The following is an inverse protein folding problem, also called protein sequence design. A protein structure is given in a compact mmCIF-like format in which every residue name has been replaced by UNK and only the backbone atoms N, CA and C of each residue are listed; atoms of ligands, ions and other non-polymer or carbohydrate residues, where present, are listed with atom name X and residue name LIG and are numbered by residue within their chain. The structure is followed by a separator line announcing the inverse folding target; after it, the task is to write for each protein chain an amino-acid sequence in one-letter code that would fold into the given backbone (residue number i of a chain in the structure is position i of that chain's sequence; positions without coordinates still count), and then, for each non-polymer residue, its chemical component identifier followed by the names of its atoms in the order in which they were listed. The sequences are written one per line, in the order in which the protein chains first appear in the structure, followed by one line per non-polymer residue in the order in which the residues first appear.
data_IF_870512961246
#
_entry.id   IF_870512961246
#
_cell.length_a   1.000
_cell.length_b   1.000
_cell.length_c   1.000
_cell.angle_alpha   90.00
_cell.angle_beta   90.00
_cell.angle_gamma   90.00
#
_symmetry.space_group_name_H-M   'P 1'
#
loop_
_entity.id
_entity.type
_entity.pdbx_description
1 polymer ?
#
# COMPACT_ATOMS: atom_id res chain seq x y z
N UNK A 1 6.30 21.40 19.43
CA UNK A 1 5.72 20.30 18.32
C UNK A 1 5.01 19.05 18.78
N UNK A 2 4.06 18.75 18.46
CA UNK A 2 3.56 17.67 19.36
C UNK A 2 4.38 16.57 18.10
N UNK A 3 5.12 15.68 18.54
CA UNK A 3 5.59 14.42 17.68
C UNK A 3 3.98 13.61 16.95
N UNK A 4 3.60 13.49 15.94
CA UNK A 4 3.06 12.78 15.52
C UNK A 4 2.86 11.22 15.27
N UNK A 5 1.76 10.99 15.44
CA UNK A 5 1.84 9.58 15.32
C UNK A 5 1.39 8.88 13.95
N UNK A 6 2.70 7.78 14.23
CA UNK A 6 2.64 6.98 12.84
C UNK A 6 2.82 5.50 13.36
N UNK A 7 2.84 4.70 12.09
CA UNK A 7 2.84 3.52 11.63
C UNK A 7 3.76 2.93 10.96
N UNK A 8 5.11 1.82 11.26
CA UNK A 8 6.04 1.21 10.75
C UNK A 8 5.26 -0.44 10.48
N UNK A 9 5.31 -0.51 8.77
CA UNK A 9 4.65 -1.78 8.31
C UNK A 9 5.76 -2.64 7.46
N UNK A 10 6.34 -3.95 7.83
CA UNK A 10 7.12 -4.62 7.28
C UNK A 10 6.04 -5.74 6.66
N UNK A 11 6.29 -6.27 5.31
CA UNK A 11 5.78 -6.67 4.70
C UNK A 11 6.25 -7.33 3.37
N UNK A 12 5.62 -8.07 2.18
CA UNK A 12 6.67 -8.46 0.99
C UNK A 12 5.44 -7.28 0.04
N UNK A 13 5.74 -7.47 -0.89
CA UNK A 13 5.20 -6.54 -2.29
C UNK A 13 5.23 -7.51 -3.41
N UNK A 14 3.88 -8.08 -3.89
CA UNK A 14 3.58 -8.66 -5.47
C UNK A 14 3.06 -7.63 -6.40
N UNK A 15 3.50 -7.93 -7.40
CA UNK A 15 2.74 -6.95 -8.71
C UNK A 15 1.13 -8.10 -9.11
N UNK A 16 0.38 -7.15 -9.25
CA UNK A 16 -1.28 -7.53 -9.46
C UNK A 16 -1.01 -7.59 -10.95
N UNK A 17 -1.33 -9.16 -11.33
CA UNK A 17 -1.45 -9.27 -12.80
C UNK A 17 -2.98 -9.18 -13.28
N UNK A 18 -3.78 -9.12 -12.33
CA UNK A 18 -5.09 -9.18 -12.66
C UNK A 18 -5.97 -7.99 -13.45
N UNK A 19 -6.39 -7.99 -14.66
CA UNK A 19 -7.06 -7.09 -14.91
C UNK A 19 -8.02 -6.64 -14.54
N UNK A 20 -8.95 -7.85 -14.03
CA UNK A 20 -10.07 -6.94 -13.47
C UNK A 20 -9.95 -6.15 -12.60
N UNK A 21 -9.06 -6.81 -11.96
CA UNK A 21 -8.60 -5.89 -10.46
C UNK A 21 -7.75 -4.83 -10.66
N UNK A 22 -7.29 -4.91 -11.66
CA UNK A 22 -6.77 -3.26 -12.21
C UNK A 22 -7.78 -2.58 -12.24
N UNK A 23 -8.67 -2.85 -13.45
CA UNK A 23 -10.07 -2.05 -13.47
C UNK A 23 -10.77 -1.13 -12.65
N UNK A 24 -10.92 -2.29 -11.52
CA UNK A 24 -11.30 -2.29 -10.50
C UNK A 24 -10.85 -0.67 -9.19
N UNK A 25 -9.31 -1.00 -9.31
CA UNK A 25 -9.06 -0.10 -8.10
C UNK A 25 -8.10 1.19 -9.16
N UNK A 26 -8.28 1.30 -10.53
CA UNK A 26 -8.45 2.38 -11.52
C UNK A 26 -9.09 3.33 -10.71
N UNK A 27 -8.47 4.41 -10.49
CA UNK A 27 -9.02 6.20 -10.21
C UNK A 27 -8.50 7.02 -11.48
N UNK A 28 -9.48 7.88 -12.07
CA UNK A 28 -9.78 8.96 -13.03
C UNK A 28 -9.17 9.85 -12.55
N UNK A 29 -8.21 10.13 -11.12
CA UNK A 29 -7.44 11.23 -11.35
C UNK A 29 -6.40 10.48 -11.16
N UNK A 30 -5.61 9.10 -11.67
CA UNK A 30 -4.37 8.66 -11.72
C UNK A 30 -3.69 9.20 -13.21
N UNK A 31 -4.40 9.25 -13.94
CA UNK A 31 -4.74 9.89 -15.35
C UNK A 31 -3.34 10.99 -15.50
N UNK A 32 -3.06 12.07 -14.37
CA UNK A 32 -2.10 12.86 -14.11
C UNK A 32 -0.88 12.49 -14.20
N UNK A 33 -0.58 11.00 -13.79
CA UNK A 33 0.76 10.34 -13.95
C UNK A 33 0.81 9.14 -14.83
N UNK A 34 -0.82 8.57 -15.31
CA UNK A 34 -0.32 7.73 -16.47
C UNK A 34 -1.31 8.00 -17.58
N UNK A 35 -1.07 8.93 -18.46
CA UNK A 35 -1.55 10.10 -19.29
C UNK A 35 -2.46 8.70 -20.57
N UNK A 36 -2.06 7.34 -20.71
CA UNK A 36 -2.96 6.63 -21.38
C UNK A 36 -3.84 5.70 -20.68
N UNK A 37 -4.03 6.34 -19.92
CA UNK A 37 -5.27 5.52 -18.33
C UNK A 37 -4.61 4.35 -18.07
N UNK A 38 -5.75 3.44 -18.07
CA UNK A 38 -5.50 1.95 -17.35
C UNK A 38 -4.50 1.11 -18.62
N UNK A 39 -4.56 1.72 -19.37
CA UNK A 39 -3.89 1.07 -20.63
C UNK A 39 -1.89 1.44 -20.84
N UNK A 40 -1.91 2.24 -19.75
CA UNK A 40 -0.48 2.72 -19.99
C UNK A 40 0.30 1.65 -19.41
N UNK A 41 1.38 1.18 -20.37
CA UNK A 41 2.46 0.23 -20.29
C UNK A 41 3.29 0.20 -18.75
N UNK A 42 2.73 1.80 -18.04
CA UNK A 42 4.01 2.04 -17.14
C UNK A 42 2.77 1.99 -15.58
N UNK A 43 1.52 1.77 -16.29
CA UNK A 43 0.39 1.64 -14.93
C UNK A 43 0.79 0.24 -14.67
N UNK A 44 0.83 -0.16 -12.77
CA UNK A 44 1.61 -1.14 -11.93
C UNK A 44 0.51 -1.14 -10.62
N UNK A 45 0.19 -2.18 -10.47
CA UNK A 45 -0.19 -2.04 -9.11
C UNK A 45 0.52 -3.38 -7.96
N UNK A 46 0.42 -2.49 -6.78
CA UNK A 46 1.54 -3.14 -6.24
C UNK A 46 0.56 -3.64 -4.80
N UNK A 47 0.30 -4.76 -4.68
CA UNK A 47 -0.12 -6.05 -3.51
C UNK A 47 1.35 -5.83 -2.26
N UNK A 48 0.91 -4.79 -1.17
CA UNK A 48 1.79 -5.22 0.14
C UNK A 48 0.50 -5.60 1.22
N UNK A 49 1.41 -7.20 1.40
CA UNK A 49 1.18 -7.96 2.12
C UNK A 49 1.97 -8.00 3.93
N UNK A 50 1.17 -7.55 4.98
CA UNK A 50 1.80 -7.66 6.05
C UNK A 50 1.87 -8.71 7.13
N UNK A 51 3.37 -8.44 7.35
CA UNK A 51 3.57 -9.19 8.24
C UNK A 51 4.08 -9.20 9.87
N UNK A 52 4.23 -7.69 9.89
CA UNK A 52 4.62 -6.74 11.30
C UNK A 52 4.49 -5.16 11.02
N UNK A 53 3.24 -4.79 12.20
CA UNK A 53 3.13 -3.42 12.34
C UNK A 53 3.87 -2.78 13.90
N UNK A 54 4.76 -2.14 13.37
CA UNK A 54 5.05 -0.68 14.72
C UNK A 54 4.50 0.56 14.58
N UNK A 55 3.37 0.57 15.56
CA UNK A 55 2.71 2.00 16.15
C UNK A 55 3.57 2.17 16.92
N UNK A 56 3.55 3.83 16.84
CA UNK A 56 4.02 4.90 17.58
C UNK A 56 2.59 6.15 17.82
N UNK A 57 2.11 5.85 18.60
CA UNK A 57 0.49 6.49 19.00
C UNK A 57 1.19 6.99 20.81
N UNK A 58 0.92 8.34 20.71
CA UNK A 58 0.79 9.23 21.87
C UNK A 58 1.90 8.72 22.87
N UNK A 59 3.17 8.76 21.64
CA UNK A 59 4.38 8.38 22.36
C UNK A 59 5.13 7.00 23.19
N UNK A 60 3.65 6.31 22.43
CA UNK A 60 4.20 4.63 22.64
C UNK A 60 4.39 3.73 22.15
N UNK A 61 5.50 2.72 21.82
CA UNK A 61 5.39 1.88 21.16
C UNK A 61 4.87 0.84 21.34
N UNK A 62 4.35 0.06 20.23
CA UNK A 62 3.56 -1.41 20.10
C UNK A 62 3.83 -1.89 18.76
N UNK A 63 4.52 -3.03 18.87
CA UNK A 63 4.54 -3.85 18.17
C UNK A 63 4.06 -4.93 17.79
N UNK A 64 3.57 -5.79 16.70
CA UNK A 64 2.29 -6.77 16.21
C UNK A 64 2.88 -7.82 15.48
N UNK A 65 3.12 -8.92 15.21
CA UNK A 65 3.48 -9.18 14.42
C UNK A 65 2.42 -10.21 13.91
N UNK A 66 1.84 -10.73 12.50
CA UNK A 66 0.89 -11.28 12.29
C UNK A 66 1.65 -13.23 12.47
N UNK A 67 0.40 -13.82 13.28
CA UNK A 67 0.96 -15.26 13.43
C UNK A 67 0.51 -15.90 11.88
N UNK A 68 1.71 -16.21 11.34
CA UNK A 68 1.33 -17.46 10.10
C UNK A 68 -0.09 -17.75 9.65
N UNK A 69 0.06 -17.14 8.30
CA UNK A 69 -1.74 -17.97 7.53
C UNK A 69 -1.28 -19.09 7.26
#
# INVERSE_FOLDING_TARGET
MRDGDSVTLIGEIDFVEDRVLQEKMWNESDRQFFSKGIADTKFRLLKFTIFEATFWIDGKFRTCSTKNA
#
